data_IF_353823525535
#
_entry.id   IF_353823525535
#
_cell.length_a   1.000
_cell.length_b   1.000
_cell.length_c   1.000
_cell.angle_alpha   90.00
_cell.angle_beta   90.00
_cell.angle_gamma   90.00
#
_symmetry.space_group_name_H-M   'P 1'
#
loop_
_entity.id
_entity.type
_entity.pdbx_description
1 polymer ?
#
# COMPACT_ATOMS: atom_id res chain seq x y z
N UNK A 1 5.28 -10.39 12.74
CA UNK A 1 4.92 -10.80 11.47
C UNK A 1 4.26 -12.43 11.45
N UNK A 2 3.64 -12.68 10.37
CA UNK A 2 3.21 -14.04 9.90
C UNK A 2 3.64 -14.13 8.44
N UNK A 3 4.64 -15.67 7.96
CA UNK A 3 5.07 -15.89 6.97
C UNK A 3 4.29 -17.01 6.62
N UNK A 4 3.59 -16.92 5.60
CA UNK A 4 2.73 -18.46 4.92
C UNK A 4 2.96 -18.95 3.82
N UNK A 5 3.57 -19.97 3.43
CA UNK A 5 3.72 -20.23 2.60
C UNK A 5 3.16 -21.56 1.56
N UNK A 6 2.43 -21.53 0.76
CA UNK A 6 1.97 -22.60 0.06
C UNK A 6 3.02 -23.06 -1.19
N UNK A 7 2.41 -24.01 -1.77
CA UNK A 7 2.97 -24.83 -3.08
C UNK A 7 3.34 -23.91 -4.45
N UNK A 8 2.13 -23.27 -4.44
CA UNK A 8 2.16 -22.75 -5.76
C UNK A 8 1.40 -21.26 -5.34
N UNK A 9 1.52 -20.69 -6.61
CA UNK A 9 0.66 -18.98 -6.92
C UNK A 9 -1.07 -19.67 -6.83
N UNK A 10 -1.49 -20.28 -6.80
CA UNK A 10 -3.17 -20.70 -7.05
C UNK A 10 -3.19 -20.86 -5.57
N UNK A 11 -2.75 -21.72 -4.95
CA UNK A 11 -2.62 -21.70 -3.33
C UNK A 11 -2.43 -20.64 -2.28
N UNK A 12 -1.52 -19.60 -2.90
CA UNK A 12 -1.28 -18.57 -2.01
C UNK A 12 -2.86 -17.50 -2.46
N UNK A 13 -2.80 -17.36 -3.89
CA UNK A 13 -3.73 -16.52 -4.03
C UNK A 13 -5.42 -16.61 -3.27
N UNK A 14 -5.68 -18.11 -3.58
CA UNK A 14 -6.72 -18.95 -2.07
C UNK A 14 -6.51 -18.59 -1.00
N UNK A 15 -5.48 -19.03 0.02
CA UNK A 15 -5.42 -18.53 0.87
C UNK A 15 -5.56 -16.99 1.51
N UNK A 16 -5.39 -15.86 0.54
CA UNK A 16 -5.56 -14.24 0.81
C UNK A 16 -6.85 -14.17 0.84
N UNK A 17 -7.44 -14.89 -0.49
CA UNK A 17 -8.83 -14.68 -0.58
C UNK A 17 -9.86 -15.02 0.31
N UNK A 18 -9.57 -16.33 0.69
CA UNK A 18 -10.18 -17.14 1.95
C UNK A 18 -10.10 -15.98 3.13
N UNK A 19 -8.92 -15.83 3.60
CA UNK A 19 -8.40 -14.29 4.45
C UNK A 19 -9.42 -13.40 4.58
N UNK A 20 -9.63 -12.59 2.95
CA UNK A 20 -10.27 -11.61 3.00
C UNK A 20 -11.58 -11.27 3.24
N UNK A 21 -12.06 -12.69 2.64
CA UNK A 21 -13.59 -13.19 3.04
C UNK A 21 -14.23 -13.26 4.69
N UNK A 22 -12.86 -14.34 5.22
CA UNK A 22 -13.36 -14.13 6.65
C UNK A 22 -13.07 -13.16 7.36
N UNK A 23 -12.14 -12.15 7.42
CA UNK A 23 -11.61 -10.97 8.02
C UNK A 23 -12.98 -9.93 7.53
N UNK A 24 -13.83 -9.86 6.80
CA UNK A 24 -14.52 -9.02 6.27
C UNK A 24 -16.25 -9.33 6.92
N UNK A 25 -16.78 -11.24 6.96
CA UNK A 25 -17.22 -11.85 7.49
C UNK A 25 -17.40 -11.53 9.56
N UNK A 26 -16.14 -11.58 9.59
CA UNK A 26 -15.78 -11.17 10.77
C UNK A 26 -16.10 -9.71 11.65
N UNK A 27 -15.52 -9.23 10.84
CA UNK A 27 -16.33 -7.37 11.37
C UNK A 27 -17.65 -7.44 10.92
N UNK A 28 -18.02 -8.35 10.16
CA UNK A 28 -19.72 -8.23 10.14
C UNK A 28 -20.00 -6.50 9.88
N UNK A 29 -20.06 -6.18 8.19
CA UNK A 29 -20.01 -4.42 8.50
C UNK A 29 -21.35 -4.28 8.05
N UNK A 30 -22.05 -2.94 8.28
CA UNK A 30 -22.96 -2.22 7.83
C UNK A 30 -23.04 -0.76 7.36
N UNK A 31 -23.77 -0.26 6.90
CA UNK A 31 -23.88 1.15 6.31
C UNK A 31 -23.37 2.03 7.27
N UNK A 32 -23.69 1.98 8.40
CA UNK A 32 -22.65 2.90 9.78
C UNK A 32 -21.57 2.58 9.88
N UNK A 33 -21.31 0.91 9.81
CA UNK A 33 -19.91 1.11 10.30
C UNK A 33 -19.36 -0.22 8.74
N UNK A 34 -18.60 0.24 7.85
CA UNK A 34 -18.29 -0.69 6.71
C UNK A 34 -16.74 -0.83 6.87
N UNK A 35 -16.81 -2.12 6.41
CA UNK A 35 -15.18 -2.77 6.07
C UNK A 35 -14.27 -1.81 5.09
N UNK A 36 -13.06 -1.39 6.18
CA UNK A 36 -11.89 -0.24 4.92
C UNK A 36 -10.79 -1.09 4.67
N UNK A 37 -11.12 -1.28 3.72
CA UNK A 37 -9.94 -2.12 2.27
C UNK A 37 -8.64 -1.89 1.65
N UNK A 38 -8.13 -1.69 1.68
CA UNK A 38 -6.92 -1.37 1.04
C UNK A 38 -6.13 -2.15 -0.39
N UNK A 39 -5.92 -1.80 -1.55
CA UNK A 39 -6.10 -2.39 -2.56
C UNK A 39 -4.50 -2.27 -3.66
N UNK A 40 -4.06 -3.46 -3.95
CA UNK A 40 -2.95 -3.32 -4.93
C UNK A 40 -3.27 -3.48 -6.35
N UNK A 41 -2.42 -3.09 -7.47
CA UNK A 41 -3.08 -3.62 -8.56
C UNK A 41 -1.56 -4.52 -8.95
N UNK A 42 -1.40 -4.78 -10.25
CA UNK A 42 -0.57 -5.64 -11.10
C UNK A 42 -0.85 -6.96 -11.30
N UNK A 43 0.11 -7.80 -11.30
CA UNK A 43 -0.01 -9.16 -11.56
C UNK A 43 -0.82 -10.47 -10.30
N UNK A 44 0.41 -10.01 -9.32
CA UNK A 44 -0.21 -10.66 -7.72
C UNK A 44 -1.39 -10.65 -7.22
N UNK A 45 -1.99 -10.05 -7.23
CA UNK A 45 -3.52 -9.78 -6.87
C UNK A 45 -4.48 -10.82 -7.69
N UNK A 46 -4.03 -10.70 -9.17
CA UNK A 46 -5.17 -11.08 -9.91
C UNK A 46 -5.47 -12.49 -9.57
N UNK A 47 -5.03 -13.36 -8.82
CA UNK A 47 -5.40 -14.72 -8.69
C UNK A 47 -6.36 -14.79 -7.18
N UNK A 48 -6.45 -13.72 -6.15
CA UNK A 48 -6.84 -13.01 -5.11
C UNK A 48 -8.21 -12.82 -5.99
N UNK A 49 -8.01 -11.71 -6.77
CA UNK A 49 -9.63 -11.07 -7.05
C UNK A 49 -10.71 -11.97 -8.00
N UNK A 50 -9.60 -12.87 -9.02
CA UNK A 50 -10.44 -13.78 -9.49
C UNK A 50 -11.56 -14.78 -8.07
N UNK A 51 -10.96 -15.42 -7.49
CA UNK A 51 -11.49 -15.68 -6.12
C UNK A 51 -12.37 -15.14 -5.25
N UNK A 52 -12.02 -13.60 -5.02
CA UNK A 52 -12.95 -13.15 -4.59
C UNK A 52 -14.32 -12.60 -5.37
N UNK A 53 -14.63 -12.50 -6.92
CA UNK A 53 -15.57 -12.55 -7.67
C UNK A 53 -16.14 -13.63 -7.74
N UNK A 54 -15.50 -14.97 -7.43
CA UNK A 54 -15.83 -16.54 -7.30
C UNK A 54 -17.12 -16.86 -6.11
N UNK A 55 -16.50 -16.12 -5.16
CA UNK A 55 -16.84 -16.48 -4.04
C UNK A 55 -18.20 -15.49 -3.90
N UNK A 56 -18.08 -13.62 -4.20
CA UNK A 56 -19.29 -13.31 -4.18
C UNK A 56 -20.39 -13.96 -4.75
N UNK A 57 -20.11 -14.38 -6.63
CA UNK A 57 -21.26 -15.12 -7.75
C UNK A 57 -21.92 -16.51 -7.03
N UNK A 58 -21.23 -17.23 -5.54
CA UNK A 58 -21.42 -18.53 -5.08
C UNK A 58 -22.20 -17.93 -3.62
N UNK A 59 -22.38 -16.59 -3.18
CA UNK A 59 -23.00 -16.23 -2.58
C UNK A 59 -22.24 -16.41 -1.02
N UNK A 60 -21.08 -16.48 -1.30
CA UNK A 60 -20.49 -16.32 0.38
C UNK A 60 -20.27 -14.80 1.17
N UNK A 61 -20.39 -13.89 0.29
CA UNK A 61 -19.43 -12.95 0.38
C UNK A 61 -20.28 -11.65 -0.21
N UNK A 62 -20.25 -9.85 0.73
CA UNK A 62 -20.93 -9.24 0.42
C UNK A 62 -19.87 -7.94 0.03
N UNK A 63 -20.09 -7.32 -0.73
CA UNK A 63 -19.24 -5.94 -0.79
C UNK A 63 -19.68 -4.99 -0.94
N UNK A 64 -20.64 -4.60 -0.61
CA UNK A 64 -22.32 -3.36 -0.49
C UNK A 64 -21.49 -2.42 0.66
N UNK A 65 -21.11 -3.06 2.10
CA UNK A 65 -20.33 -2.04 3.10
C UNK A 65 -19.54 -2.62 2.75
N UNK A 66 -18.45 -2.58 2.00
CA UNK A 66 -16.66 -2.33 1.97
C UNK A 66 -16.56 -0.97 1.04
N UNK A 67 -15.89 -0.43 1.87
CA UNK A 67 -14.78 0.90 1.61
C UNK A 67 -13.13 0.40 0.86
N UNK A 68 -13.03 0.99 -0.53
CA UNK A 68 -11.89 0.58 -1.02
C UNK A 68 -11.10 1.60 -1.06
N UNK A 69 -9.80 1.60 -1.13
CA UNK A 69 -8.57 2.72 -1.23
C UNK A 69 -7.69 1.48 -1.96
N UNK A 70 -7.59 2.06 -3.22
CA UNK A 70 -5.80 1.67 -4.05
C UNK A 70 -5.00 2.66 -3.65
N UNK A 71 -3.51 1.94 -3.99
CA UNK A 71 -2.25 2.52 -3.87
C UNK A 71 -1.96 3.20 -4.35
N UNK A 72 -2.28 3.35 -5.82
CA UNK A 72 -1.22 4.00 -6.68
C UNK A 72 -2.10 4.46 -7.91
N UNK A 73 -2.30 5.91 -9.08
CA UNK A 73 -2.58 5.34 -10.13
C UNK A 73 -1.38 6.26 -10.86
N UNK A 74 -1.18 5.84 -12.34
CA UNK A 74 -0.14 7.14 -13.49
C UNK A 74 -0.92 8.36 -13.06
N UNK A 75 0.33 9.51 -13.41
CA UNK A 75 -0.06 10.57 -13.54
C UNK A 75 -0.16 10.83 -14.77
N UNK A 76 -1.16 11.15 -15.36
CA UNK A 76 -1.41 11.94 -16.79
C UNK A 76 -1.89 10.90 -17.59
N UNK A 77 -2.12 9.53 -17.22
CA UNK A 77 -2.49 8.74 -17.96
C UNK A 77 -4.28 8.79 -18.11
N UNK A 78 -4.88 8.67 -19.23
CA UNK A 78 -6.30 8.45 -19.09
C UNK A 78 -6.97 7.80 -18.09
N UNK A 79 -8.44 8.12 -17.60
CA UNK A 79 -8.62 7.09 -16.41
C UNK A 79 -9.57 6.41 -17.46
N UNK A 80 -10.01 6.07 -18.42
CA UNK A 80 -10.03 4.83 -19.36
C UNK A 80 -9.31 4.31 -20.58
N UNK A 81 -8.04 4.45 -19.79
CA UNK A 81 -7.05 3.98 -20.92
C UNK A 81 -6.77 2.33 -20.01
N UNK A 82 -6.91 1.32 -21.09
CA UNK A 82 -6.93 0.17 -20.83
C UNK A 82 -5.85 -0.51 -19.45
N UNK A 83 -4.77 0.15 -19.56
CA UNK A 83 -3.60 0.02 -18.96
C UNK A 83 -3.71 1.00 -17.12
N UNK A 84 -4.84 1.88 -17.12
CA UNK A 84 -4.88 2.51 -16.17
C UNK A 84 -5.04 1.74 -14.86
N UNK A 85 -4.66 2.37 -13.33
CA UNK A 85 -4.96 1.06 -12.10
C UNK A 85 -6.47 1.47 -12.28
N UNK A 86 -7.30 2.33 -12.42
CA UNK A 86 -8.97 2.59 -12.88
C UNK A 86 -9.20 1.53 -13.19
N UNK A 87 -8.83 1.72 -14.27
CA UNK A 87 -9.37 0.46 -15.52
C UNK A 87 -8.90 -0.94 -15.11
N UNK A 88 -7.75 -1.12 -14.78
CA UNK A 88 -7.76 -2.19 -13.68
C UNK A 88 -8.98 -2.81 -12.86
N UNK A 89 -8.95 -2.59 -12.02
CA UNK A 89 -9.72 -2.54 -10.99
C UNK A 89 -10.94 -3.02 -11.31
N UNK A 90 -11.75 -1.66 -11.93
CA UNK A 90 -12.97 -2.03 -12.77
C UNK A 90 -12.98 -3.34 -13.95
N UNK A 91 -12.26 -3.42 -14.19
CA UNK A 91 -11.76 -5.18 -15.13
C UNK A 91 -11.63 -5.92 -14.49
N UNK A 92 -11.39 -6.01 -13.16
CA UNK A 92 -10.60 -7.28 -12.75
C UNK A 92 -11.43 -7.67 -11.25
N UNK A 93 -12.32 -6.47 -10.38
CA UNK A 93 -12.44 -6.79 -9.45
C UNK A 93 -14.56 -5.91 -9.95
N UNK A 94 -14.56 -4.62 -9.45
CA UNK A 94 -15.45 -3.84 -9.37
C UNK A 94 -16.93 -3.97 -10.04
N UNK A 95 -16.22 -4.04 -11.43
CA UNK A 95 -17.48 -4.70 -12.08
C UNK A 95 -18.37 -5.92 -12.08
N UNK A 96 -18.14 -6.88 -10.98
CA UNK A 96 -18.02 -8.38 -10.65
C UNK A 96 -18.72 -8.59 -9.57
N UNK A 97 -18.95 -7.54 -8.85
CA UNK A 97 -19.29 -7.83 -6.98
C UNK A 97 -20.63 -6.59 -6.78
N UNK A 98 -21.52 -6.15 -5.89
CA UNK A 98 -21.81 -5.27 -5.42
C UNK A 98 -21.18 -4.43 -4.79
N UNK A 99 -20.07 -4.05 -4.79
CA UNK A 99 -19.48 -2.67 -4.48
C UNK A 99 -20.07 -1.37 -4.68
N UNK A 100 -20.48 -0.37 -4.33
CA UNK A 100 -21.54 0.52 -4.48
C UNK A 100 -20.43 1.23 -5.09
N UNK A 101 -20.03 1.89 -6.32
CA UNK A 101 -18.86 3.02 -7.18
C UNK A 101 -18.57 4.62 -6.04
N UNK A 102 -19.69 4.77 -5.03
CA UNK A 102 -19.05 5.88 -4.30
C UNK A 102 -18.16 5.29 -3.23
N UNK A 103 -18.33 4.35 -2.64
CA UNK A 103 -17.09 3.56 -1.65
C UNK A 103 -15.63 3.13 -2.62
N UNK A 104 -15.47 3.20 -3.55
CA UNK A 104 -14.41 2.95 -4.48
C UNK A 104 -13.37 4.21 -4.25
N UNK A 105 -12.30 4.35 -3.90
CA UNK A 105 -11.61 5.26 -4.05
C UNK A 105 -10.35 5.05 -4.69
N UNK A 106 -9.54 5.83 -5.36
CA UNK A 106 -8.83 5.65 -6.36
C UNK A 106 -7.74 7.10 -6.32
N UNK A 107 -6.46 7.24 -6.46
CA UNK A 107 -5.70 8.61 -6.84
C UNK A 107 -6.03 9.35 -8.10
N UNK A 108 -6.59 10.68 -8.46
CA UNK A 108 -6.96 11.17 -9.52
C UNK A 108 -5.47 11.22 -10.10
N UNK A 109 -4.84 10.58 -11.09
CA UNK A 109 -3.80 10.87 -11.70
C UNK A 109 -4.07 12.09 -12.67
N UNK A 110 -5.04 12.87 -13.15
CA UNK A 110 -5.29 13.67 -13.82
C UNK A 110 -5.34 14.68 -13.44
N UNK A 111 -5.90 15.38 -12.09
CA UNK A 111 -5.94 16.35 -11.08
C UNK A 111 -4.63 17.47 -11.52
N UNK A 112 -5.42 18.69 -11.87
CA UNK A 112 -4.13 19.62 -11.67
C UNK A 112 -3.73 20.33 -10.64
N UNK A 113 -4.29 19.74 -9.56
CA UNK A 113 -3.17 20.24 -8.51
C UNK A 113 -3.01 18.54 -7.59
N UNK A 114 -2.10 17.78 -8.09
CA UNK A 114 -1.73 16.43 -7.33
C UNK A 114 -1.09 16.33 -6.05
N UNK A 115 -0.81 17.70 -5.93
CA UNK A 115 -0.75 17.58 -4.13
C UNK A 115 -2.09 17.29 -3.26
N UNK A 116 -2.72 18.44 -3.40
CA UNK A 116 -4.37 18.72 -2.91
C UNK A 116 -5.03 16.92 -3.45
N UNK A 117 -4.80 16.67 -4.08
CA UNK A 117 -5.62 14.93 -4.51
C UNK A 117 -4.90 13.98 -3.41
N UNK A 118 -3.50 14.03 -3.58
CA UNK A 118 -2.76 12.88 -2.24
C UNK A 118 -3.37 14.07 -0.70
N UNK A 119 -3.34 14.89 0.03
CA UNK A 119 -3.67 15.39 1.10
C UNK A 119 -5.54 14.77 0.96
N UNK A 120 -6.84 15.03 -0.12
CA UNK A 120 -7.47 14.92 -0.41
C UNK A 120 -7.87 13.22 0.34
N UNK A 121 -6.81 12.59 -0.29
CA UNK A 121 -7.02 10.76 -0.19
C UNK A 121 -6.59 10.46 1.29
N UNK A 122 -5.63 11.02 1.83
CA UNK A 122 -5.10 10.98 3.34
C UNK A 122 -6.45 11.83 3.97
N UNK A 123 -6.95 12.22 3.73
CA UNK A 123 -8.15 12.70 4.21
C UNK A 123 -9.48 11.64 4.35
N UNK A 124 -10.13 11.49 3.53
CA UNK A 124 -10.57 10.57 3.17
C UNK A 124 -10.13 9.07 3.55
N UNK A 125 -9.32 8.79 3.96
CA UNK A 125 -8.44 7.69 4.76
C UNK A 125 -8.91 8.11 6.45
N UNK A 126 -8.66 9.29 6.61
CA UNK A 126 -8.83 9.54 8.03
C UNK A 126 -10.33 9.38 8.50
N UNK A 127 -11.43 9.83 7.76
CA UNK A 127 -12.72 10.22 7.80
C UNK A 127 -13.61 8.79 7.89
N UNK A 128 -13.12 7.99 7.20
CA UNK A 128 -13.44 6.42 7.58
C UNK A 128 -13.32 5.59 8.43
N UNK A 129 -11.79 6.23 9.67
CA UNK A 129 -11.26 5.49 10.67
C UNK A 129 -10.56 5.07 10.65
N UNK A 130 -9.56 4.89 9.54
CA UNK A 130 -8.42 4.35 8.79
C UNK A 130 -9.00 2.73 8.21
N UNK A 131 -7.84 1.89 7.61
CA UNK A 131 -7.84 0.93 6.98
C UNK A 131 -7.91 -0.47 8.02
N UNK A 132 -8.68 -0.71 7.96
CA UNK A 132 -8.73 -2.38 8.33
C UNK A 132 -8.28 -3.78 8.03
N UNK A 133 -7.87 -3.71 6.89
CA UNK A 133 -6.97 -4.50 6.23
C UNK A 133 -6.17 -3.78 4.84
N UNK A 134 -4.74 -3.64 4.62
CA UNK A 134 -4.11 -3.45 3.29
C UNK A 134 -4.10 -4.48 2.87
N UNK A 135 -4.32 -4.90 1.69
CA UNK A 135 -3.65 -6.41 0.91
C UNK A 135 -2.77 -5.40 -0.03
N UNK A 136 -1.27 -5.70 -0.30
CA UNK A 136 -0.22 -5.50 -1.17
C UNK A 136 0.62 -6.14 -1.58
N UNK A 137 1.34 -5.94 -2.83
CA UNK A 137 2.15 -6.15 -3.37
C UNK A 137 3.32 -6.30 -2.99
N UNK A 138 4.76 -6.52 -4.05
CA UNK A 138 6.34 -6.09 -4.01
C UNK A 138 6.49 -5.47 -5.10
N UNK A 139 7.49 -4.85 -5.19
CA UNK A 139 8.18 -4.77 -6.67
C UNK A 139 9.33 -6.12 -6.42
N UNK A 140 10.24 -5.98 -7.08
CA UNK A 140 11.67 -6.66 -7.40
C UNK A 140 12.61 -6.22 -7.21
N UNK A 141 12.55 -5.00 -6.54
CA UNK A 141 13.37 -3.60 -5.63
C UNK A 141 12.82 -4.01 -3.94
N UNK A 142 12.14 -4.44 -3.86
CA UNK A 142 11.30 -4.25 -2.21
C UNK A 142 10.46 -3.77 -1.94
N UNK A 143 10.18 -2.59 -3.32
CA UNK A 143 8.66 -1.84 -3.20
C UNK A 143 7.34 -2.22 -2.14
N UNK A 144 6.70 -0.82 -1.75
CA UNK A 144 5.58 -1.20 -1.41
C UNK A 144 4.74 -0.45 -2.49
N UNK A 145 3.33 -0.74 -2.94
CA UNK A 145 3.03 0.88 -3.82
C UNK A 145 4.29 0.67 -4.67
N UNK A 146 4.37 2.19 -5.42
CA UNK A 146 5.35 2.87 -5.95
C UNK A 146 6.06 4.03 -5.03
N UNK A 147 6.29 3.53 -3.82
CA UNK A 147 7.55 3.34 -2.44
C UNK A 147 9.02 3.01 -3.10
N UNK A 148 8.86 3.79 -4.43
CA UNK A 148 10.45 3.58 -5.20
C UNK A 148 12.02 3.17 -3.87
N UNK A 149 12.72 2.83 -3.84
CA UNK A 149 14.15 2.63 -3.02
C UNK A 149 14.56 4.01 -2.64
N UNK A 150 15.22 4.30 -1.40
CA UNK A 150 15.35 5.48 -0.91
C UNK A 150 13.78 6.43 -0.41
N UNK A 151 12.80 6.02 -1.08
CA UNK A 151 11.58 6.40 -0.30
C UNK A 151 11.51 6.39 1.05
N UNK A 152 11.99 7.51 2.02
CA UNK A 152 11.22 7.80 3.67
C UNK A 152 9.82 6.79 3.49
N UNK A 153 10.45 5.63 5.37
CA UNK A 153 9.36 4.84 5.56
C UNK A 153 8.58 5.69 6.58
N UNK A 154 8.51 7.09 6.64
CA UNK A 154 7.36 7.70 7.39
C UNK A 154 6.90 8.58 6.20
N UNK A 155 7.04 8.40 5.12
CA UNK A 155 6.44 9.12 4.01
C UNK A 155 4.54 8.96 4.02
N UNK A 156 3.97 10.29 3.56
CA UNK A 156 2.82 10.09 3.23
C UNK A 156 2.63 9.93 1.82
N UNK A 157 1.22 9.77 1.21
CA UNK A 157 0.82 10.08 -0.18
C UNK A 157 1.24 11.06 -0.54
N UNK A 158 1.84 10.67 -1.75
CA UNK A 158 2.71 11.79 -2.90
C UNK A 158 2.37 11.78 -4.31
N UNK A 159 2.66 12.40 -5.17
CA UNK A 159 3.80 12.35 -6.24
C UNK A 159 5.00 11.63 -5.98
N UNK A 160 5.39 10.88 -7.04
CA UNK A 160 6.50 9.87 -6.89
C UNK A 160 6.91 9.82 -8.50
N UNK A 161 8.28 9.85 -8.56
CA UNK A 161 9.31 9.42 -9.81
C UNK A 161 9.30 8.10 -9.96
N UNK A 162 9.17 7.43 -10.57
CA UNK A 162 9.64 6.20 -11.21
C UNK A 162 10.90 5.42 -11.06
N UNK A 163 10.95 4.74 -10.74
CA UNK A 163 12.81 3.88 -11.36
C UNK A 163 12.78 3.48 -12.34
N UNK A 164 14.12 3.24 -12.58
CA UNK A 164 13.83 2.67 -14.08
C UNK A 164 13.45 1.46 -14.18
N UNK A 165 14.19 0.64 -13.19
CA UNK A 165 13.22 -1.00 -12.94
C UNK A 165 11.88 -1.18 -13.41
N UNK A 166 11.46 -0.12 -12.40
CA UNK A 166 9.54 -0.05 -12.36
C UNK A 166 9.29 0.52 -13.92
N UNK A 167 10.00 1.21 -14.66
CA UNK A 167 9.78 1.49 -15.75
C UNK A 167 9.47 0.30 -17.08
N UNK A 168 10.78 -0.30 -16.74
CA UNK A 168 11.36 -1.58 -17.56
C UNK A 168 10.14 -2.59 -17.75
N UNK A 169 9.83 -3.10 -16.04
CA UNK A 169 8.53 -3.59 -15.66
C UNK A 169 7.79 -3.44 -16.07
N UNK A 170 7.14 -2.62 -16.13
CA UNK A 170 5.76 -2.06 -16.88
C UNK A 170 5.84 -2.18 -17.71
N UNK A 171 6.37 -1.57 -18.81
CA UNK A 171 6.65 -1.51 -20.20
C UNK A 171 6.07 -2.64 -20.55
N UNK A 172 6.09 -4.27 -20.77
CA UNK A 172 5.66 -4.87 -20.91
C UNK A 172 3.95 -4.84 -21.20
N UNK A 173 3.26 -3.90 -20.19
CA UNK A 173 1.66 -3.38 -20.56
C UNK A 173 1.48 -2.72 -21.66
N UNK A 174 2.56 -1.64 -21.83
CA UNK A 174 2.81 -0.67 -22.65
C UNK A 174 3.39 -1.19 -24.21
N UNK A 175 2.43 -2.14 -24.48
CA UNK A 175 3.34 -2.89 -25.68
C UNK A 175 5.23 -3.03 -25.75
N UNK A 176 5.62 -3.56 -24.73
CA UNK A 176 7.12 -3.27 -24.30
C UNK A 176 8.01 -2.29 -24.62
N UNK A 177 7.34 -1.01 -24.83
CA UNK A 177 8.02 0.94 -25.24
C UNK A 177 7.88 1.26 -23.70
N UNK A 178 9.39 1.57 -23.33
CA UNK A 178 9.40 2.30 -22.26
C UNK A 178 8.81 3.67 -22.45
N UNK A 179 9.18 4.57 -23.31
CA UNK A 179 8.37 5.51 -23.43
C UNK A 179 7.46 6.07 -23.59
N UNK A 180 6.09 5.07 -23.17
CA UNK A 180 4.95 5.03 -23.39
C UNK A 180 4.57 4.88 -21.91
N UNK A 181 5.57 4.64 -20.77
CA UNK A 181 5.20 3.96 -19.71
C UNK A 181 5.06 5.75 -18.39
N UNK A 182 4.11 5.81 -17.99
CA UNK A 182 3.92 6.91 -17.07
C UNK A 182 4.76 7.28 -16.11
N UNK A 183 6.03 8.18 -16.48
CA UNK A 183 7.60 8.45 -15.76
C UNK A 183 6.91 9.00 -14.20
N UNK A 184 5.76 9.58 -13.58
CA UNK A 184 5.37 9.83 -12.51
C UNK A 184 3.85 8.87 -12.36
N UNK A 185 4.04 8.71 -10.82
CA UNK A 185 2.65 8.51 -10.04
C UNK A 185 2.33 8.55 -8.71
N UNK A 186 0.71 8.90 -8.83
CA UNK A 186 0.23 9.46 -7.49
C UNK A 186 0.45 8.12 -6.69
N UNK A 187 0.77 7.72 -4.96
CA UNK A 187 1.03 6.90 -4.40
C UNK A 187 0.87 6.93 -2.79
N UNK A 188 0.28 6.13 -2.29
CA UNK A 188 0.57 5.89 -0.81
C UNK A 188 1.50 5.87 0.07
N UNK A 189 1.57 6.55 1.10
CA UNK A 189 3.13 6.80 1.75
C UNK A 189 3.01 5.14 2.31
N UNK A 190 4.11 4.84 2.82
CA UNK A 190 5.09 3.99 3.88
C UNK A 190 4.32 3.77 4.94
N UNK A 191 3.99 4.99 5.47
CA UNK A 191 3.78 5.38 6.88
C UNK A 191 1.62 5.30 6.28
N UNK A 192 1.15 5.34 5.47
CA UNK A 192 -0.08 5.85 5.14
C UNK A 192 -0.67 3.52 5.00
N UNK A 193 0.41 3.07 4.65
CA UNK A 193 0.34 1.74 4.48
C UNK A 193 0.67 0.94 6.39
N UNK A 194 1.44 1.60 7.10
CA UNK A 194 1.59 0.97 8.33
C UNK A 194 0.95 1.44 9.42
N UNK A 195 -0.23 2.51 8.47
CA UNK A 195 -1.37 2.81 9.83
C UNK A 195 -2.77 2.31 9.66
N UNK A 196 -2.90 0.96 8.84
CA UNK A 196 -3.82 0.18 8.61
C UNK A 196 -3.63 -0.90 9.93
N UNK A 197 -5.07 -1.53 10.21
CA UNK A 197 -4.59 -2.47 11.63
C UNK A 197 -4.33 -3.58 10.88
N UNK A 198 -3.95 -3.93 9.96
CA UNK A 198 -3.38 -5.32 9.54
C UNK A 198 -2.92 -4.92 8.19
N UNK A 199 -1.64 -5.80 7.42
CA UNK A 199 -1.43 -5.79 5.94
C UNK A 199 -0.96 -6.62 5.80
N UNK A 200 -1.71 -7.29 4.44
CA UNK A 200 -1.36 -8.39 3.89
C UNK A 200 -0.60 -8.62 2.81
N UNK A 201 0.56 -9.03 2.83
CA UNK A 201 1.22 -8.72 1.35
C UNK A 201 1.26 -10.17 0.59
N UNK A 202 1.11 -10.15 -0.54
CA UNK A 202 0.89 -11.70 -1.44
C UNK A 202 2.38 -10.94 -2.54
N UNK A 203 3.27 -12.42 -1.92
CA UNK A 203 4.51 -12.26 -2.67
C UNK A 203 4.81 -13.45 -3.48
N UNK A 204 4.93 -13.82 -5.25
CA UNK A 204 4.31 -14.79 -6.10
C UNK A 204 5.74 -15.00 -7.05
N UNK A 205 6.23 -16.04 -7.40
CA UNK A 205 7.45 -16.57 -8.54
C UNK A 205 8.76 -16.03 -7.68
N UNK A 206 9.77 -16.45 -8.54
CA UNK A 206 11.41 -16.96 -8.15
C UNK A 206 12.06 -15.02 -8.45
N UNK A 207 11.24 -13.69 -9.34
CA UNK A 207 11.70 -12.86 -9.05
C UNK A 207 11.36 -12.09 -8.08
N UNK A 208 10.55 -12.29 -7.41
CA UNK A 208 10.10 -11.76 -6.12
C UNK A 208 11.36 -12.22 -5.26
N UNK A 209 12.06 -13.38 -5.14
CA UNK A 209 12.10 -14.12 -3.78
C UNK A 209 13.52 -13.26 -3.40
N UNK A 210 14.41 -12.65 -3.74
CA UNK A 210 15.56 -11.32 -3.65
C UNK A 210 14.93 -10.32 -2.64
N UNK A 211 13.70 -9.58 -2.92
CA UNK A 211 13.12 -8.74 -2.75
C UNK A 211 12.23 -9.16 -1.09
N UNK A 212 12.08 -10.63 -1.36
CA UNK A 212 11.36 -11.41 0.22
C UNK A 212 12.58 -11.39 0.94
N UNK A 213 13.69 -11.85 0.56
CA UNK A 213 14.89 -12.19 1.50
C UNK A 213 15.17 -10.45 2.22
N UNK A 214 15.52 -9.61 1.27
CA UNK A 214 15.89 -8.38 1.62
C UNK A 214 15.19 -7.78 2.34
N UNK A 215 13.69 -7.94 2.69
CA UNK A 215 12.51 -7.64 3.57
C UNK A 215 12.24 -8.52 4.48
N UNK A 216 12.75 -9.80 4.70
CA UNK A 216 12.28 -10.30 6.38
C UNK A 216 13.21 -10.99 6.99
N UNK A 217 14.72 -11.15 6.58
CA UNK A 217 15.88 -11.43 7.15
C UNK A 217 17.12 -10.68 6.98
N UNK A 218 16.77 -9.39 6.77
CA UNK A 218 17.82 -8.18 6.94
C UNK A 218 17.16 -7.30 7.42
N UNK A 219 17.61 -6.22 8.60
CA UNK A 219 16.89 -5.29 8.88
C UNK A 219 16.14 -4.13 7.82
N UNK A 220 15.44 -3.56 9.13
CA UNK A 220 14.45 -2.70 8.14
C UNK A 220 15.50 -1.26 7.50
N UNK A 221 15.28 -1.14 6.05
CA UNK A 221 15.84 -0.42 5.46
C UNK A 221 14.66 0.44 4.00
N UNK A 222 15.39 2.05 3.96
CA UNK A 222 14.62 2.28 2.82
C UNK A 222 14.84 2.16 1.50
N UNK A 223 15.76 1.18 1.32
CA UNK A 223 16.01 0.86 -0.20
C UNK A 223 15.29 -0.67 -0.17
N UNK A 224 14.91 -0.87 0.81
CA UNK A 224 13.80 -2.39 0.22
C UNK A 224 12.53 -1.63 1.15
N UNK A 225 11.37 -0.96 0.33
CA UNK A 225 10.32 0.07 1.58
C UNK A 225 9.66 -1.06 2.32
N UNK A 226 9.23 -2.43 1.87
CA UNK A 226 8.67 -3.37 2.48
C UNK A 226 9.50 -3.92 3.64
N UNK A 227 10.33 -4.25 3.76
CA UNK A 227 11.01 -4.29 5.11
C UNK A 227 10.56 -2.91 6.47
N UNK A 228 9.91 -2.09 6.04
CA UNK A 228 8.78 -1.63 7.11
C UNK A 228 8.22 -2.17 7.54
N UNK A 229 7.56 -3.86 7.08
CA UNK A 229 6.03 -4.22 7.89
C UNK A 229 7.49 -5.39 9.17
N UNK A 230 8.47 -5.14 9.21
CA UNK A 230 8.82 -5.66 10.54
C UNK A 230 8.59 -4.44 11.74
N UNK A 231 7.91 -3.29 11.70
CA UNK A 231 7.54 -2.39 12.68
C UNK A 231 6.21 -2.33 12.37
N UNK A 232 5.21 -3.11 11.72
CA UNK A 232 4.18 -3.20 11.74
C UNK A 232 3.65 -4.10 13.13
N UNK A 233 2.23 -3.88 13.83
CA UNK A 233 1.73 -4.84 14.69
C UNK A 233 1.35 -6.01 14.50
N UNK A 234 0.85 -6.16 13.12
CA UNK A 234 -0.03 -7.29 12.47
C UNK A 234 0.07 -7.34 10.73
N UNK A 235 1.13 -7.84 10.77
CA UNK A 235 2.05 -7.81 9.08
C UNK A 235 2.15 -9.32 9.03
N UNK A 236 1.17 -10.26 8.07
CA UNK A 236 1.46 -11.17 7.24
C UNK A 236 2.11 -11.03 5.80
N UNK A 237 2.80 -11.73 5.26
CA UNK A 237 3.17 -12.35 4.10
C UNK A 237 2.69 -13.78 3.92
N UNK A 238 2.37 -13.91 2.55
CA UNK A 238 1.66 -14.57 2.34
C UNK A 238 2.36 -15.42 0.44
N UNK A 239 2.97 -16.36 0.35
CA UNK A 239 4.39 -16.80 -0.85
C UNK A 239 4.02 -17.90 -1.33
N UNK A 240 4.43 -18.29 -2.47
CA UNK A 240 4.93 -19.60 -3.30
C UNK A 240 6.22 -19.88 -2.66
N UNK A 241 6.01 -21.15 -3.31
CA UNK A 241 7.68 -21.79 -2.94
C UNK A 241 8.52 -21.03 -3.68
N UNK A 242 8.25 -20.58 -4.89
CA UNK A 242 8.73 -19.95 -5.39
C UNK A 242 9.70 -18.53 -5.43
N UNK A 243 8.96 -17.93 -4.64
CA UNK A 243 9.44 -16.45 -3.68
C UNK A 243 10.05 -17.25 -2.51
N UNK A 244 10.43 -18.53 -2.04
CA UNK A 244 11.43 -18.42 -0.94
C UNK A 244 13.01 -18.99 -1.44
N UNK A 245 13.22 -18.79 -2.69
CA UNK A 245 14.25 -19.43 -3.13
C UNK A 245 16.00 -18.68 -2.51
N UNK A 246 15.62 -17.48 -2.26
CA UNK A 246 16.84 -16.90 -1.46
C UNK A 246 16.71 -16.96 -0.13
N UNK A 247 15.56 -17.20 0.84
CA UNK A 247 15.89 -17.75 1.90
C UNK A 247 16.30 -18.67 2.94
N UNK A 248 16.84 -18.40 3.60
CA UNK A 248 17.87 -19.50 4.49
C UNK A 248 16.47 -21.03 4.96
N UNK A 249 17.34 -21.95 4.31
CA UNK A 249 16.27 -22.82 4.95
C UNK A 249 15.90 -23.29 6.40
N UNK A 250 16.38 -22.64 7.25
CA UNK A 250 16.06 -22.50 8.51
C UNK A 250 15.00 -21.48 9.01
N UNK A 251 14.76 -20.39 8.16
CA UNK A 251 13.58 -19.60 8.09
C UNK A 251 12.04 -20.41 7.34
N UNK A 252 12.19 -20.67 6.12
CA UNK A 252 11.17 -21.63 5.58
C UNK A 252 10.93 -22.59 6.52
N UNK A 253 11.63 -23.11 6.97
CA UNK A 253 10.92 -24.26 8.18
C UNK A 253 10.80 -23.99 9.37
N UNK A 254 11.35 -22.65 9.88
CA UNK A 254 10.73 -22.05 10.88
C UNK A 254 9.27 -21.40 10.86
N UNK A 255 8.92 -20.68 9.65
CA UNK A 255 7.57 -20.78 9.14
C UNK A 255 6.38 -21.74 9.42
N UNK A 256 7.15 -23.08 8.25
CA UNK A 256 6.29 -24.13 8.10
C UNK A 256 5.53 -24.94 9.32
N UNK A 257 6.77 -24.53 10.21
CA UNK A 257 6.45 -25.53 11.53
C UNK A 257 5.86 -24.98 12.31
N UNK A 258 6.04 -23.83 12.45
CA UNK A 258 4.79 -22.44 12.99
C UNK A 258 3.41 -22.72 12.87
N UNK A 259 3.45 -22.29 11.35
CA UNK A 259 1.72 -22.66 10.74
C UNK A 259 1.34 -23.78 11.12
N UNK A 260 2.41 -25.14 11.25
CA UNK A 260 1.48 -26.61 11.43
C UNK A 260 0.95 -26.38 12.65
N UNK A 261 1.92 -26.27 13.84
CA UNK A 261 1.78 -26.51 15.66
C UNK A 261 0.53 -25.52 16.22
N UNK A 262 0.64 -24.37 15.30
CA UNK A 262 -0.61 -23.93 15.20
C UNK A 262 -2.15 -24.57 15.06
N UNK A 263 -2.00 -24.34 13.72
CA UNK A 263 -3.06 -25.24 13.37
C UNK A 263 -3.58 -26.55 13.75
N UNK A 264 -2.05 -27.49 14.13
CA UNK A 264 -2.48 -28.75 15.07
C UNK A 264 -2.94 -28.01 16.97
N UNK A 265 -2.45 -27.23 17.25
CA UNK A 265 -3.05 -26.82 18.81
C UNK A 265 -4.66 -26.29 18.39
N UNK A 266 -5.77 -26.16 17.34
CA UNK A 266 -6.42 -24.72 17.03
C UNK A 266 -6.08 -23.62 17.47
N UNK A 267 -5.21 -23.33 17.68
CA UNK A 267 -4.46 -22.01 17.56
C UNK A 267 -3.80 -20.85 16.48
N UNK A 268 -5.19 -20.30 16.26
CA UNK A 268 -4.91 -19.42 15.00
C UNK A 268 -3.95 -17.82 15.88
N UNK A 269 -3.11 -17.54 14.91
CA UNK A 269 -2.74 -16.01 15.40
C UNK A 269 -3.83 -15.22 14.93
N UNK A 270 -4.93 -15.32 15.52
CA UNK A 270 -6.12 -14.35 15.49
C UNK A 270 -5.98 -12.34 15.66
N UNK A 271 -6.03 -11.54 14.84
CA UNK A 271 -5.87 -9.97 15.50
C UNK A 271 -6.61 -10.26 16.80
N UNK A 272 -6.09 -9.24 17.39
CA UNK A 272 -7.13 -9.17 18.80
C UNK A 272 -7.95 -8.20 18.57
N UNK A 273 -9.55 -8.75 19.68
CA UNK A 273 -10.82 -8.70 18.35
C UNK A 273 -11.10 -7.21 17.95
N UNK A 274 -10.94 -5.88 19.12
CA UNK A 274 -10.89 -4.91 18.72
C UNK A 274 -10.30 -4.58 17.46
N UNK A 275 -9.63 -5.10 17.08
CA UNK A 275 -9.19 -5.25 15.72
C UNK A 275 -9.63 -5.85 14.53
N UNK A 276 -10.05 -7.22 14.73
CA UNK A 276 -10.97 -7.66 13.62
C UNK A 276 -12.57 -7.36 13.57
N UNK A 277 -13.08 -6.53 14.68
CA UNK A 277 -14.37 -5.82 14.66
C UNK A 277 -14.35 -4.07 14.58
N UNK A 278 -13.22 -4.12 14.03
CA UNK A 278 -12.86 -2.57 14.01
C UNK A 278 -13.36 -1.63 15.08
N UNK A 279 -13.21 0.15 14.93
CA UNK A 279 -13.32 0.57 16.08
C UNK A 279 -15.08 0.83 16.29
N UNK A 280 -15.65 0.61 17.85
CA UNK A 280 -16.72 1.00 17.48
C UNK A 280 -17.75 2.09 17.51
N UNK A 281 -18.21 2.28 16.41
CA UNK A 281 -18.74 3.46 15.64
C UNK A 281 -19.33 4.26 16.80
N UNK A 282 -19.21 5.89 16.55
CA UNK A 282 -19.46 6.47 17.82
C UNK A 282 -20.83 6.65 18.00
N UNK A 283 -21.28 6.90 19.69
CA UNK A 283 -22.82 6.89 19.64
C UNK A 283 -23.65 7.28 18.96
N UNK A 284 -24.76 7.25 18.01
CA UNK A 284 -25.36 8.39 17.80
C UNK A 284 -26.06 9.22 18.38
N UNK A 285 -26.06 10.39 18.11
CA UNK A 285 -26.52 11.38 19.67
C UNK A 285 -28.09 11.11 19.48
N UNK A 286 -28.69 10.66 20.36
CA UNK A 286 -30.33 10.29 20.45
C UNK A 286 -30.51 11.91 20.76
N UNK A 287 -30.95 12.44 19.50
CA UNK A 287 -31.58 13.99 19.36
C UNK A 287 -32.95 13.62 19.92
N UNK A 288 -33.09 13.62 21.42
CA UNK A 288 -34.38 13.79 22.31
C UNK A 288 -35.00 14.49 21.44
N UNK A 289 -35.99 14.73 20.87
CA UNK A 289 -37.32 15.27 20.60
C UNK A 289 -37.81 15.05 21.65
N UNK A 290 -37.99 16.45 22.38
CA UNK A 290 -38.31 16.97 23.61
C UNK A 290 -40.02 17.10 23.44
N UNK A 291 -41.08 16.19 23.89
CA UNK A 291 -42.25 16.52 23.69
C UNK A 291 -42.84 17.84 24.23
N UNK A 292 -42.99 18.54 22.81
CA UNK A 292 -43.70 20.03 23.05
C UNK A 292 -44.57 20.00 23.52
N UNK A 293 -44.90 20.33 24.40
CA UNK A 293 -46.80 20.54 24.50
C UNK A 293 -47.48 21.13 23.53
N UNK A 294 -48.60 20.72 23.27
CA UNK A 294 -49.14 21.26 21.90
C UNK A 294 -50.01 22.38 22.38
N UNK A 295 -50.22 22.91 22.15
CA UNK A 295 -50.72 24.76 22.29
C UNK A 295 -51.90 24.62 22.31
N UNK A 296 -52.33 24.65 23.64
CA UNK A 296 -54.29 24.71 24.31
C UNK A 296 -54.75 25.50 23.37
N UNK A 297 -56.19 25.13 22.46
CA UNK A 297 -56.83 25.57 21.35
C UNK A 297 -57.72 26.34 22.82
N UNK A 298 -57.34 27.42 23.27
CA UNK A 298 -58.55 27.68 24.11
C UNK A 298 -60.01 28.57 23.87
N UNK A 299 -61.10 27.99 23.57
CA UNK A 299 -62.48 28.22 23.01
C UNK A 299 -62.46 29.89 23.45
N UNK A 300 -63.33 30.59 22.46
CA UNK A 300 -63.35 32.14 22.70
C UNK A 300 -64.15 32.54 24.29
N UNK A 301 -63.75 33.35 24.79
CA UNK A 301 -64.61 33.51 25.98
C UNK A 301 -65.82 34.77 25.64
N UNK A 302 -67.18 35.10 25.76
CA UNK A 302 -67.73 35.99 25.32
C UNK A 302 -67.70 37.19 25.90
N UNK A 303 -67.78 38.68 24.98
CA UNK A 303 -67.19 39.88 25.83
C UNK A 303 -68.63 40.35 26.57
N UNK A 304 -68.48 40.63 27.85
CA UNK A 304 -69.16 41.72 28.00
C UNK A 304 -68.31 43.39 28.49
N UNK A 305 -69.38 44.25 28.36
CA UNK A 305 -68.64 45.72 28.29
C UNK A 305 -69.33 46.27 29.51
N UNK A 306 -68.11 47.37 30.04
CA UNK A 306 -68.92 48.56 30.94
C UNK A 306 -67.71 49.65 31.04
N UNK A 307 -68.02 50.32 30.55
CA UNK A 307 -67.34 51.62 30.14
C UNK A 307 -66.77 52.21 31.65
N UNK A 308 -65.87 52.57 30.90
CA UNK A 308 -65.13 54.45 31.22
C UNK A 308 -64.12 55.16 30.51
N UNK A 309 -64.03 56.36 30.35
CA UNK A 309 -63.21 57.08 29.04
C UNK A 309 -61.92 58.03 29.83
N UNK A 310 -60.93 57.66 29.37
CA UNK A 310 -59.99 58.60 29.74
C UNK A 310 -59.17 58.82 27.92
N UNK A 311 -58.39 59.95 27.44
CA UNK A 311 -57.80 59.57 26.45
C UNK A 311 -57.44 61.32 25.69
N UNK A 312 -56.60 61.46 24.73
CA UNK A 312 -55.85 60.84 24.27
C UNK A 312 -53.91 61.27 24.49
N UNK A 313 -53.02 60.14 23.49
CA UNK A 313 -52.37 60.66 22.49
C UNK A 313 -51.10 62.63 22.51
N UNK A 314 -49.84 61.84 22.61
CA UNK A 314 -48.99 62.59 21.26
C UNK A 314 -47.89 61.52 21.17
N UNK A 315 -47.31 61.85 19.63
CA UNK A 315 -46.67 61.10 19.26
C UNK A 315 -45.21 61.84 18.36
N UNK A 316 -44.65 61.30 18.18
CA UNK A 316 -43.06 61.90 17.11
C UNK A 316 -42.52 63.44 17.68
N UNK A 317 -41.92 64.25 16.85
CA UNK A 317 -40.87 63.71 15.99
C UNK A 317 -39.33 63.91 16.04
N UNK A 318 -38.21 63.65 15.70
CA UNK A 318 -37.41 65.04 14.48
C UNK A 318 -35.56 64.27 15.34
N UNK A 319 -35.10 64.61 13.91
CA UNK A 319 -33.81 64.30 13.73
C UNK A 319 -32.96 65.23 13.84
N UNK A 320 -31.09 64.99 14.00
CA UNK A 320 -29.91 65.75 13.53
C UNK A 320 -29.73 67.06 13.58
N UNK A 321 -28.46 67.26 13.64
CA UNK A 321 -27.25 67.75 13.17
C UNK A 321 -25.58 67.41 13.24
N UNK A 322 -25.20 68.08 12.50
CA UNK A 322 -23.79 68.03 12.25
C UNK A 322 -22.71 68.73 12.66
N UNK A 323 -21.55 68.29 13.12
CA UNK A 323 -20.16 68.88 13.19
C UNK A 323 -18.91 67.95 13.41
N UNK A 324 -17.88 67.94 12.24
CA UNK A 324 -16.84 67.66 12.49
C UNK A 324 -15.82 68.70 12.55
N UNK A 325 -14.33 68.76 12.75
CA UNK A 325 -13.60 67.03 12.46
C UNK A 325 -12.47 66.97 13.58
N UNK A 326 -11.46 66.38 12.87
CA UNK A 326 -9.54 66.80 13.33
C UNK A 326 -9.06 65.56 14.09
N UNK A 327 -9.08 64.45 14.18
CA UNK A 327 -7.61 63.89 14.76
C UNK A 327 -7.17 63.40 13.81
N UNK A 328 -5.67 63.82 13.59
CA UNK A 328 -4.61 63.36 12.44
C UNK A 328 -4.39 62.07 13.29
N UNK A 329 -2.56 61.50 12.27
CA UNK A 329 -1.84 60.70 12.06
C UNK A 329 -0.92 61.35 12.18
N UNK A 330 0.22 60.98 13.14
CA UNK A 330 1.78 61.50 13.15
C UNK A 330 2.59 60.36 13.73
N UNK A 331 3.44 59.46 13.37
CA UNK A 331 4.87 59.00 14.07
C UNK A 331 5.23 59.17 15.04
N UNK A 332 6.14 58.52 15.97
CA UNK A 332 7.39 58.60 16.00
C UNK A 332 7.71 57.78 17.49
N UNK A 333 9.27 57.41 18.50
CA UNK A 333 10.03 57.30 16.91
C UNK A 333 11.01 56.81 18.45
N UNK A 334 12.27 55.85 18.04
CA UNK A 334 13.75 55.88 18.78
C UNK A 334 13.68 55.45 20.24
N UNK A 335 14.01 54.25 20.74
CA UNK A 335 15.41 54.12 21.31
C UNK A 335 16.00 54.84 22.24
N UNK A 336 16.40 54.05 23.36
CA UNK A 336 17.68 53.56 24.02
C UNK A 336 17.89 53.00 25.14
N UNK A 337 18.83 52.00 25.15
CA UNK A 337 20.05 51.96 25.93
C UNK A 337 19.48 50.92 27.51
N UNK A 338 19.99 49.97 28.44
CA UNK A 338 21.22 49.47 28.27
C UNK A 338 21.04 48.48 29.46
N UNK A 339 21.62 47.26 29.86
CA UNK A 339 23.63 47.02 29.40
C UNK A 339 23.70 45.46 30.20
N UNK A 340 24.64 45.20 29.04
CA UNK A 340 25.43 43.79 29.58
C UNK A 340 27.04 44.40 30.36
N UNK A 341 27.68 43.21 31.40
CA UNK A 341 28.72 42.65 30.94
C UNK A 341 28.71 41.38 31.15
N UNK A 342 29.59 40.20 31.02
CA UNK A 342 30.95 40.28 29.79
C UNK A 342 31.53 38.87 29.82
N UNK A 343 31.85 38.75 28.97
CA UNK A 343 33.46 38.93 28.16
C UNK A 343 34.59 37.62 29.44
N UNK A 344 35.17 36.73 28.76
CA UNK A 344 36.11 36.39 27.65
C UNK A 344 36.61 35.12 27.31
N UNK A 345 37.19 34.82 26.36
CA UNK A 345 38.21 35.51 25.21
C UNK A 345 38.93 33.97 24.29
N UNK A 346 38.85 34.84 23.22
CA UNK A 346 39.42 34.55 21.60
C UNK A 346 40.04 33.52 21.63
N UNK A 347 40.06 32.42 20.30
CA UNK A 347 41.63 33.12 19.73
C UNK A 347 40.54 32.22 17.84
N UNK A 348 41.41 32.65 16.71
CA UNK A 348 40.77 32.27 15.32
C UNK A 348 42.31 31.72 14.36
N UNK A 349 41.64 31.09 13.54
CA UNK A 349 42.75 31.19 12.42
C UNK A 349 41.37 30.57 11.57
N UNK A 350 41.89 31.54 9.69
CA UNK A 350 40.97 31.10 8.90
C UNK A 350 41.71 29.80 7.76
N UNK A 351 41.56 29.54 6.67
CA UNK A 351 40.94 28.74 5.84
C UNK A 351 41.51 28.04 4.99
N UNK A 352 40.88 27.27 4.00
CA UNK A 352 41.79 26.49 2.63
C UNK A 352 42.02 24.98 3.41
N UNK A 353 41.44 23.90 2.74
CA UNK A 353 41.90 22.89 2.21
C UNK A 353 41.22 22.76 0.87
N UNK A 354 42.21 22.25 -0.46
CA UNK A 354 42.36 21.99 -1.54
C UNK A 354 42.08 20.46 -1.57
N UNK A 355 40.72 20.30 -2.65
CA UNK A 355 41.05 18.50 -3.27
C UNK A 355 41.91 17.74 -3.84
N UNK A 356 42.14 16.93 -2.99
CA UNK A 356 44.12 16.50 -3.53
C UNK A 356 43.49 15.22 -4.51
N UNK A 357 44.42 14.71 -5.46
CA UNK A 357 44.40 13.68 -6.00
C UNK A 357 45.46 12.62 -5.99
N UNK A 358 45.21 11.64 -5.95
CA UNK A 358 46.96 10.80 -5.81
C UNK A 358 46.31 9.21 -6.26
N UNK A 359 47.71 8.92 -6.61
CA UNK A 359 47.31 7.54 -7.43
C UNK A 359 46.82 7.53 -8.81
N UNK A 360 47.56 6.66 -9.93
CA UNK A 360 49.25 6.41 -10.20
C UNK A 360 49.53 6.26 -11.61
N UNK A 361 50.80 6.23 -11.81
CA UNK A 361 51.47 6.13 -13.01
C UNK A 361 52.11 4.97 -13.81
N UNK A 362 51.56 4.60 -14.54
CA UNK A 362 52.54 3.75 -16.04
C UNK A 362 52.53 4.35 -17.27
N UNK A 363 53.55 4.63 -17.98
CA UNK A 363 53.96 5.53 -19.25
C UNK A 363 53.52 4.39 -20.35
N UNK A 364 52.90 5.26 -21.09
CA UNK A 364 53.06 4.23 -22.68
C UNK A 364 52.62 5.72 -24.05
N UNK A 365 53.07 5.80 -25.07
CA UNK A 365 53.26 6.72 -26.26
C UNK A 365 53.41 6.52 -27.71
N UNK A 366 52.75 7.10 -28.73
CA UNK A 366 52.28 8.01 -29.11
C UNK A 366 50.71 8.01 -29.42
N UNK A 367 49.74 8.33 -29.49
CA UNK A 367 49.80 9.98 -30.30
C UNK A 367 49.84 10.37 -31.80
N UNK A 368 48.68 10.58 -32.50
CA UNK A 368 48.59 10.80 -33.49
C UNK A 368 46.98 11.57 -34.03
N UNK A 369 47.26 13.02 -34.86
CA UNK A 369 46.14 12.93 -35.50
C UNK A 369 44.78 13.65 -35.09
N UNK A 370 44.50 14.86 -34.86
CA UNK A 370 43.23 15.61 -35.20
C UNK A 370 42.33 15.24 -36.66
N UNK A 371 41.23 15.07 -36.11
CA UNK A 371 40.24 15.38 -36.98
C UNK A 371 38.57 15.80 -36.57
N UNK A 372 38.12 16.45 -37.20
CA UNK A 372 36.43 17.30 -37.12
C UNK A 372 35.84 17.22 -38.38
N UNK A 373 34.58 17.55 -38.28
CA UNK A 373 33.37 17.56 -39.22
C UNK A 373 32.57 16.78 -39.47
N UNK A 374 31.48 16.19 -39.41
CA UNK A 374 30.07 15.90 -39.89
C UNK A 374 29.73 17.12 -41.22
N UNK A 375 29.20 16.00 -41.69
CA UNK A 375 27.66 16.51 -42.47
C UNK A 375 27.08 15.10 -43.09
N UNK A 376 25.88 14.77 -42.69
CA UNK A 376 24.88 14.35 -43.58
C UNK A 376 24.80 13.27 -45.47
N UNK A 377 23.39 13.06 -45.29
CA UNK A 377 23.40 12.07 -46.39
C UNK A 377 23.00 12.44 -47.24
N UNK A 378 22.65 11.43 -48.47
CA UNK A 378 20.97 11.30 -49.42
C UNK A 378 21.62 9.71 -50.14
N UNK A 379 20.07 9.57 -50.63
CA UNK A 379 19.45 9.21 -51.86
C UNK A 379 20.02 7.34 -51.36
N UNK A 380 18.90 7.00 -52.11
CA UNK A 380 17.95 6.16 -53.15
C UNK A 380 18.84 5.92 -54.51
N UNK A 381 18.17 4.34 -55.19
CA UNK A 381 16.83 3.91 -55.00
C UNK A 381 17.15 2.53 -56.31
N UNK A 382 16.20 1.85 -55.83
CA UNK A 382 15.36 1.07 -56.16
C UNK A 382 15.98 -0.40 -57.64
N UNK A 383 16.01 -1.51 -57.64
CA UNK A 383 15.34 -2.75 -58.54
C UNK A 383 14.57 -3.17 -57.79
N UNK A 384 13.76 -4.53 -57.21
CA UNK A 384 13.59 -5.63 -58.63
C UNK A 384 14.16 -6.50 -59.52
N UNK A 385 13.71 -7.63 -59.46
CA UNK A 385 12.37 -8.03 -59.53
C UNK A 385 12.77 -9.82 -59.44
N UNK A 386 11.83 -10.29 -58.92
CA UNK A 386 11.12 -12.14 -59.27
C UNK A 386 12.03 -13.07 -59.38
N UNK A 387 11.72 -13.96 -59.19
CA UNK A 387 10.40 -15.06 -59.54
C UNK A 387 10.43 -16.12 -58.61
N UNK A 388 9.27 -16.84 -59.01
CA UNK A 388 8.43 -18.24 -58.16
C UNK A 388 8.89 -19.63 -58.88
N UNK A 389 8.85 -20.55 -57.89
CA UNK A 389 7.83 -21.88 -58.20
C UNK A 389 8.42 -22.67 -56.98
N UNK A 390 7.08 -23.57 -56.61
CA UNK A 390 6.59 -24.99 -56.55
C UNK A 390 7.91 -26.20 -56.90
N UNK A 391 7.79 -27.23 -55.91
CA UNK A 391 7.13 -28.10 -55.34
C UNK A 391 7.83 -29.26 -55.10
N UNK A 392 6.92 -29.70 -53.94
CA UNK A 392 7.19 -31.61 -53.69
C UNK A 392 7.81 -32.22 -53.93
N UNK A 393 8.30 -33.11 -52.62
CA UNK A 393 8.07 -34.45 -51.96
C UNK A 393 8.95 -35.08 -50.76
N UNK A 394 7.98 -36.46 -50.59
CA UNK A 394 7.81 -36.90 -49.55
C UNK A 394 9.57 -37.56 -49.00
N UNK A 395 10.30 -38.07 -47.77
CA UNK A 395 9.33 -39.01 -47.00
C UNK A 395 9.45 -39.40 -45.87
N UNK A 396 9.35 -40.18 -45.01
CA UNK A 396 9.83 -41.18 -43.88
C UNK A 396 10.22 -40.91 -42.55
N UNK A 397 9.30 -41.44 -41.33
CA UNK A 397 9.73 -41.19 -40.10
C UNK A 397 10.36 -43.02 -39.58
N UNK A 398 11.26 -42.83 -38.44
CA UNK A 398 10.34 -42.92 -37.22
C UNK A 398 11.09 -41.98 -36.23
N UNK A 399 10.02 -41.81 -35.33
CA UNK A 399 9.77 -42.88 -33.94
C UNK A 399 11.37 -42.68 -32.89
N UNK A 400 11.23 -42.19 -31.44
CA UNK A 400 11.89 -42.19 -30.94
C UNK A 400 11.19 -42.94 -29.08
N UNK A 401 11.58 -43.70 -28.41
CA UNK A 401 10.64 -43.94 -27.14
C UNK A 401 11.28 -43.38 -25.99
N UNK A 402 10.92 -42.78 -24.76
CA UNK A 402 12.10 -42.89 -23.60
C UNK A 402 11.70 -43.83 -23.08
N UNK A 403 13.36 -44.07 -22.47
CA UNK A 403 13.69 -45.45 -21.87
C UNK A 403 13.52 -45.98 -20.21
N UNK A 404 13.67 -46.72 -19.76
CA UNK A 404 12.62 -47.21 -18.59
C UNK A 404 13.58 -47.67 -17.69
N UNK A 405 14.52 -47.07 -17.40
CA UNK A 405 15.34 -47.86 -16.14
C UNK A 405 14.89 -48.19 -14.72
N UNK A 406 13.85 -49.10 -14.35
CA UNK A 406 13.29 -48.88 -13.32
C UNK A 406 13.34 -50.23 -12.80
N UNK A 407 14.06 -51.33 -12.14
CA UNK A 407 14.15 -52.96 -11.10
C UNK A 407 15.21 -52.71 -10.93
N UNK A 408 14.90 -54.01 -9.83
CA UNK A 408 15.74 -54.67 -9.43
C UNK A 408 17.10 -54.21 -8.23
N UNK A 409 17.65 -53.93 -7.06
CA UNK A 409 18.54 -54.21 -5.90
C UNK A 409 17.37 -54.71 -4.43
N UNK A 410 17.29 -55.37 -4.25
CA UNK A 410 16.53 -56.24 -2.92
C UNK A 410 16.90 -55.48 -1.46
N UNK A 411 15.68 -55.35 -1.07
CA UNK A 411 16.43 -55.19 0.59
C UNK A 411 16.86 -56.39 1.45
N UNK A 412 17.83 -56.31 2.83
CA UNK A 412 17.60 -57.15 3.50
C UNK A 412 16.87 -56.37 4.77
N UNK A 413 16.67 -56.81 5.74
CA UNK A 413 15.53 -56.06 6.77
C UNK A 413 16.17 -56.00 8.14
N UNK A 414 16.49 -54.72 8.82
CA UNK A 414 17.00 -54.35 9.90
C UNK A 414 16.03 -53.53 10.86
N UNK A 415 15.38 -54.28 11.90
CA UNK A 415 14.13 -53.86 13.21
C UNK A 415 15.36 -53.66 13.68
N UNK A 416 15.31 -52.49 14.71
CA UNK A 416 15.97 -51.84 15.90
C UNK A 416 15.48 -50.27 16.08
N UNK A 417 14.79 -50.18 17.02
CA UNK A 417 14.46 -48.80 17.69
C UNK A 417 15.53 -48.58 18.33
N UNK A 418 15.89 -46.77 18.01
CA UNK A 418 16.69 -46.38 19.09
C UNK A 418 16.08 -45.31 19.87
N UNK A 419 15.30 -45.43 20.95
CA UNK A 419 14.61 -44.19 21.23
C UNK A 419 15.07 -45.12 22.88
N UNK A 420 15.35 -44.17 23.73
CA UNK A 420 15.25 -45.08 25.19
C UNK A 420 13.75 -44.97 26.31
N UNK A 421 13.32 -45.55 26.58
CA UNK A 421 12.15 -45.51 27.64
C UNK A 421 11.76 -44.81 28.84
N UNK A 422 11.26 -43.55 29.33
CA UNK A 422 11.01 -42.51 29.91
C UNK A 422 11.22 -43.19 31.70
N UNK A 423 11.24 -44.34 32.03
CA UNK A 423 11.08 -44.42 33.30
C UNK A 423 12.47 -44.54 33.78
N UNK A 424 13.73 -44.70 33.20
CA UNK A 424 15.15 -44.46 33.99
C UNK A 424 15.87 -43.69 33.86
N UNK A 425 15.29 -42.60 34.52
CA UNK A 425 15.80 -41.15 34.90
C UNK A 425 15.04 -40.85 35.92
N UNK A 426 14.49 -41.52 36.68
CA UNK A 426 13.73 -40.94 37.86
C UNK A 426 14.93 -41.45 39.21
N UNK A 427 15.59 -42.44 38.51
CA UNK A 427 16.82 -42.87 39.64
C UNK A 427 18.05 -42.03 39.49
N UNK A 428 18.54 -41.10 39.18
CA UNK A 428 19.35 -40.20 39.06
C UNK A 428 19.30 -38.92 39.92
N UNK A 429 18.15 -38.60 40.29
CA UNK A 429 18.24 -37.01 41.19
C UNK A 429 18.02 -37.38 42.78
N UNK A 430 18.55 -38.46 43.36
CA UNK A 430 18.55 -38.47 44.81
C UNK A 430 19.79 -39.07 45.23
N UNK A 431 20.29 -38.26 45.47
CA UNK A 431 21.78 -37.91 45.87
C UNK A 431 22.59 -36.42 45.87
N UNK A 432 21.54 -35.12 46.01
CA UNK A 432 22.46 -33.96 46.32
C UNK A 432 21.49 -32.97 46.81
N UNK A 433 21.23 -33.27 48.41
CA UNK A 433 20.77 -32.04 49.29
C UNK A 433 22.25 -32.18 50.34
N UNK A 434 22.63 -30.98 50.55
CA UNK A 434 23.88 -30.36 51.88
C UNK A 434 25.17 -29.74 51.50
N UNK A 435 24.57 -28.61 50.88
CA UNK A 435 25.41 -27.62 51.51
C UNK A 435 25.09 -26.21 51.00
#
# INVERSE_FOLDING_TARGET
MRLIIRDDAEAASAYVANYVVDRIKHFNPTPAHPFVLGLPTGSSPLGVYKILVQKYKAGEISFENVITFNMDEYVGIPRDHPESYHSFMWKHLFSHVNIHPQNVNILNGQNPNLEAECVAYESKIKAVGGIDLFLAGIGEDGHIAFNEPGSSLASRTRVKTLAYDTILANSRFFGNDVDQVPRLALTVGVQTVLEAREVVAIILGAKKALALQRCIEQGVNHMWTLSSLQLHPHPMIVVDEDATLELQVKTVKYFKSIEKVAREQGFEQILPSKIRTGPSPPPIPITRIDEVDTPTILHPQPTTSRLLRASPATEYPVRSRSTSPDIELVFESMASRTKSPSEQQLRAVTPDLVTDRMAERIPGVPAAVTGRLTPNPEKQQQQQQTSTSTSISRSATPELVPDRMASRIPEPALARRLTPNPEQQMMSRVNAVGA
#
